data_IF_730101491705
#
_entry.id   IF_730101491705
#
_cell.length_a   1.000
_cell.length_b   1.000
_cell.length_c   1.000
_cell.angle_alpha   90.00
_cell.angle_beta   90.00
_cell.angle_gamma   90.00
#
_symmetry.space_group_name_H-M   'P 1'
#
loop_
_entity.id
_entity.type
_entity.pdbx_description
1 polymer ?
#
# COMPACT_ATOMS: atom_id res chain seq x y z
N UNK A 1 -41.50 -17.35 -92.37
CA UNK A 1 -40.16 -17.12 -91.78
C UNK A 1 -40.25 -16.48 -90.37
N UNK A 2 -40.51 -17.22 -89.88
CA UNK A 2 -40.89 -16.03 -87.66
C UNK A 2 -39.96 -16.99 -86.84
N UNK A 3 -38.94 -16.69 -86.45
CA UNK A 3 -38.20 -16.77 -85.82
C UNK A 3 -38.53 -16.82 -84.19
N UNK A 4 -38.70 -17.55 -83.29
CA UNK A 4 -38.98 -17.50 -81.83
C UNK A 4 -37.91 -17.57 -80.93
N UNK A 5 -37.72 -16.07 -80.57
CA UNK A 5 -36.82 -15.89 -79.46
C UNK A 5 -37.48 -16.76 -78.09
N UNK A 6 -36.57 -17.94 -77.75
CA UNK A 6 -36.95 -18.38 -76.44
C UNK A 6 -36.46 -17.74 -75.55
N UNK A 7 -36.80 -16.82 -74.43
CA UNK A 7 -36.41 -16.19 -73.34
C UNK A 7 -36.11 -17.50 -72.04
N UNK A 8 -35.10 -17.92 -71.75
CA UNK A 8 -34.74 -18.88 -70.72
C UNK A 8 -34.78 -17.27 -69.67
N UNK A 9 -35.89 -17.68 -68.49
CA UNK A 9 -35.81 -17.16 -67.26
C UNK A 9 -34.93 -17.84 -66.09
N UNK A 10 -33.65 -17.15 -66.41
CA UNK A 10 -32.53 -18.00 -65.10
C UNK A 10 -33.41 -17.46 -63.95
N UNK A 11 -33.81 -18.40 -62.97
CA UNK A 11 -34.34 -17.72 -61.53
C UNK A 11 -32.95 -17.82 -60.69
N UNK A 12 -32.42 -16.69 -60.65
CA UNK A 12 -31.13 -16.38 -59.94
C UNK A 12 -31.98 -16.51 -58.25
N UNK A 13 -31.82 -18.06 -58.42
CA UNK A 13 -32.53 -18.22 -56.19
C UNK A 13 -31.28 -17.17 -55.73
N UNK A 14 -31.59 -15.75 -55.51
CA UNK A 14 -30.61 -15.16 -54.31
C UNK A 14 -31.28 -15.76 -52.81
N UNK A 15 -30.29 -16.68 -52.68
CA UNK A 15 -30.20 -17.12 -51.23
C UNK A 15 -29.84 -16.29 -50.26
N UNK A 16 -30.30 -15.19 -49.86
CA UNK A 16 -30.30 -14.23 -48.44
C UNK A 16 -29.94 -15.20 -47.20
N UNK A 17 -28.26 -15.29 -47.07
CA UNK A 17 -27.64 -15.81 -46.00
C UNK A 17 -28.22 -14.53 -44.78
N UNK A 18 -29.45 -15.12 -44.20
CA UNK A 18 -30.09 -14.34 -42.87
C UNK A 18 -28.75 -14.94 -41.96
N UNK A 19 -27.78 -14.18 -41.76
CA UNK A 19 -26.87 -14.44 -40.90
C UNK A 19 -27.53 -13.87 -39.37
N UNK A 20 -28.61 -14.18 -39.67
CA UNK A 20 -29.25 -13.94 -37.61
C UNK A 20 -28.50 -13.99 -37.12
N UNK A 21 -27.99 -13.12 -36.30
CA UNK A 21 -27.50 -13.27 -34.62
C UNK A 21 -28.33 -14.47 -34.51
N UNK A 22 -27.91 -15.58 -34.31
CA UNK A 22 -28.93 -16.64 -33.37
C UNK A 22 -28.42 -16.03 -31.78
N UNK A 23 -29.50 -15.36 -31.54
CA UNK A 23 -29.34 -15.26 -30.15
C UNK A 23 -30.07 -16.25 -29.20
N UNK A 24 -29.01 -16.72 -28.51
CA UNK A 24 -28.40 -17.84 -27.47
C UNK A 24 -29.96 -17.66 -27.12
N UNK A 25 -30.88 -18.78 -27.21
CA UNK A 25 -32.34 -18.00 -25.94
C UNK A 25 -31.93 -18.59 -24.31
N UNK A 26 -30.76 -19.43 -23.92
CA UNK A 26 -30.19 -19.68 -23.15
C UNK A 26 -29.61 -18.00 -22.52
N UNK A 27 -28.94 -17.47 -23.15
CA UNK A 27 -28.12 -16.31 -22.56
C UNK A 27 -29.33 -15.25 -22.19
N UNK A 28 -30.49 -15.30 -22.90
CA UNK A 28 -31.57 -14.11 -22.72
C UNK A 28 -32.07 -14.22 -21.24
N UNK A 29 -32.57 -15.50 -20.99
CA UNK A 29 -32.94 -15.88 -19.63
C UNK A 29 -31.94 -16.34 -18.70
N UNK A 30 -30.94 -16.49 -19.23
CA UNK A 30 -29.52 -15.73 -17.89
C UNK A 30 -29.68 -14.16 -17.80
N UNK A 31 -29.71 -13.51 -18.83
CA UNK A 31 -29.60 -11.65 -18.52
C UNK A 31 -31.10 -11.31 -17.51
N UNK A 32 -32.60 -11.73 -17.60
CA UNK A 32 -33.03 -11.22 -17.08
C UNK A 32 -33.37 -12.18 -15.85
N UNK A 33 -32.63 -13.08 -15.17
CA UNK A 33 -32.63 -13.71 -14.17
C UNK A 33 -31.20 -13.41 -13.26
N UNK A 34 -30.17 -12.83 -14.20
CA UNK A 34 -28.98 -11.97 -13.51
C UNK A 34 -29.09 -10.45 -12.46
N UNK A 35 -28.23 -10.75 -11.61
CA UNK A 35 -28.37 -9.48 -10.61
C UNK A 35 -26.78 -9.47 -9.87
N UNK A 36 -26.64 -8.49 -9.34
CA UNK A 36 -25.86 -7.90 -9.00
C UNK A 36 -24.92 -9.06 -8.12
N UNK A 37 -23.30 -9.39 -8.56
CA UNK A 37 -22.31 -10.09 -7.26
C UNK A 37 -22.76 -10.42 -6.35
N UNK A 38 -22.26 -11.06 -5.11
CA UNK A 38 -22.25 -11.35 -3.39
C UNK A 38 -21.06 -11.58 -3.69
N UNK A 39 -19.85 -10.45 -2.57
CA UNK A 39 -18.91 -10.12 -2.10
C UNK A 39 -18.57 -10.47 -0.54
N UNK A 40 -17.80 -10.99 0.12
CA UNK A 40 -17.64 -11.33 1.55
C UNK A 40 -17.14 -9.88 2.20
N UNK A 41 -17.25 -10.00 3.27
CA UNK A 41 -16.13 -9.17 4.07
C UNK A 41 -14.69 -8.68 3.59
N UNK A 42 -14.02 -8.19 3.71
CA UNK A 42 -12.67 -7.96 3.84
C UNK A 42 -11.63 -8.72 4.59
N UNK A 43 -10.66 -9.21 4.89
CA UNK A 43 -9.93 -9.51 6.10
C UNK A 43 -8.53 -9.43 5.48
N UNK A 44 -7.57 -8.98 6.52
CA UNK A 44 -6.39 -8.47 6.27
C UNK A 44 -5.10 -10.36 5.87
N UNK A 45 -4.86 -9.91 4.73
CA UNK A 45 -3.72 -10.84 4.39
C UNK A 45 -2.21 -10.22 4.65
N UNK A 46 -1.91 -10.84 6.08
CA UNK A 46 -0.29 -10.68 6.40
C UNK A 46 -0.33 -9.86 7.06
N UNK A 47 0.60 -8.88 7.52
CA UNK A 47 0.61 -7.13 8.57
C UNK A 47 -0.01 -6.12 7.93
N UNK A 48 -0.46 -5.42 8.61
CA UNK A 48 -0.53 -4.00 8.15
C UNK A 48 1.07 -3.27 7.71
N UNK A 49 1.60 -1.99 6.70
CA UNK A 49 2.34 -1.90 6.78
C UNK A 49 2.69 -0.11 7.19
N UNK A 50 3.15 0.73 6.86
CA UNK A 50 3.09 1.89 7.04
C UNK A 50 2.06 2.85 5.92
N UNK A 51 2.48 2.54 5.17
CA UNK A 51 2.09 2.87 3.19
C UNK A 51 1.71 2.03 2.59
N UNK A 52 0.71 0.44 3.12
CA UNK A 52 0.03 -0.18 2.68
C UNK A 52 -0.87 -1.24 3.64
N UNK A 53 -2.06 -1.55 3.26
CA UNK A 53 -3.03 -2.98 3.46
C UNK A 53 -2.70 -3.53 2.38
N UNK A 54 -2.65 -5.50 2.25
CA UNK A 54 -2.75 -6.33 1.78
C UNK A 54 -4.32 -6.84 2.35
N UNK A 55 -5.59 -6.55 1.96
CA UNK A 55 -6.40 -7.53 2.00
C UNK A 55 -6.80 -8.55 1.26
N UNK A 56 -7.81 -9.38 1.65
CA UNK A 56 -8.39 -10.70 1.18
C UNK A 56 -9.78 -10.84 1.31
N UNK A 57 -10.55 -11.18 -0.19
CA UNK A 57 -12.09 -10.93 0.36
C UNK A 57 -12.83 -11.93 -1.02
N UNK A 58 -13.43 -12.59 -1.19
CA UNK A 58 -14.11 -13.95 -1.82
C UNK A 58 -15.44 -13.18 -2.57
N UNK A 59 -15.45 -13.95 -3.58
CA UNK A 59 -16.79 -13.74 -4.75
C UNK A 59 -17.57 -14.76 -4.01
N UNK A 60 -18.52 -14.54 -3.66
CA UNK A 60 -19.49 -15.50 -2.74
C UNK A 60 -20.63 -16.16 -3.73
N UNK A 61 -21.27 -15.29 -4.91
CA UNK A 61 -21.66 -15.75 -6.00
C UNK A 61 -21.46 -14.62 -7.32
N UNK A 62 -21.53 -15.53 -8.24
CA UNK A 62 -21.71 -14.61 -9.55
C UNK A 62 -23.37 -13.98 -10.29
N UNK A 63 -24.43 -14.83 -9.21
CA UNK A 63 -25.63 -14.50 -10.07
C UNK A 63 -26.00 -14.34 -11.59
N UNK A 64 -25.65 -15.40 -11.94
CA UNK A 64 -25.82 -15.59 -13.68
C UNK A 64 -25.22 -15.06 -14.23
N UNK A 65 -24.05 -14.09 -13.94
CA UNK A 65 -23.22 -13.54 -14.63
C UNK A 65 -21.78 -13.32 -14.10
N UNK A 66 -20.34 -13.66 -15.13
CA UNK A 66 -19.45 -14.12 -14.97
C UNK A 66 -19.22 -12.33 -13.69
N UNK A 67 -17.92 -12.45 -12.67
CA UNK A 67 -17.53 -10.86 -12.23
C UNK A 67 -16.01 -10.79 -12.86
N UNK A 68 -16.69 -9.55 -13.39
CA UNK A 68 -15.63 -8.58 -14.72
C UNK A 68 -14.39 -7.83 -13.79
N UNK A 69 -15.02 -7.58 -12.78
CA UNK A 69 -13.48 -6.48 -12.22
C UNK A 69 -14.24 -6.95 -10.68
N UNK A 70 -12.99 -7.17 -9.22
CA UNK A 70 -13.16 -6.96 -8.02
C UNK A 70 -12.08 -6.01 -7.46
N UNK A 71 -12.10 -5.89 -5.92
CA UNK A 71 -11.98 -5.18 -5.24
C UNK A 71 -11.80 -4.50 -4.20
N UNK A 72 -11.26 -3.58 -3.97
CA UNK A 72 -11.23 -2.84 -2.70
C UNK A 72 -11.62 -1.50 -2.60
N UNK A 73 -12.42 -0.62 -1.79
CA UNK A 73 -12.71 1.18 -1.75
C UNK A 73 -12.71 1.15 -0.30
N UNK A 74 -11.86 2.34 -0.06
CA UNK A 74 -11.82 2.46 1.06
C UNK A 74 -11.62 4.21 1.39
N UNK A 75 -12.26 4.52 2.55
CA UNK A 75 -12.05 5.73 3.43
C UNK A 75 -11.18 6.10 4.65
N UNK A 76 -11.02 7.42 4.70
CA UNK A 76 -10.01 7.60 6.30
C UNK A 76 -11.77 8.10 7.37
N UNK A 77 -12.94 7.62 6.83
CA UNK A 77 -13.96 7.88 7.47
C UNK A 77 -14.78 6.30 7.62
N UNK A 78 -15.83 6.59 8.95
CA UNK A 78 -15.93 5.18 8.97
C UNK A 78 -17.59 5.89 8.39
N UNK A 79 -18.43 4.49 7.97
CA UNK A 79 -20.13 4.94 7.28
C UNK A 79 -19.90 5.93 5.97
N UNK A 80 -18.88 5.83 5.49
CA UNK A 80 -18.71 6.61 4.10
C UNK A 80 -19.12 5.55 3.10
N UNK A 81 -20.08 6.17 2.07
CA UNK A 81 -20.98 5.10 1.15
C UNK A 81 -20.16 4.65 0.32
N UNK A 82 -19.76 3.24 -0.25
CA UNK A 82 -18.80 2.07 -0.84
C UNK A 82 -19.12 2.88 -2.04
N UNK A 83 -19.71 3.87 -3.23
CA UNK A 83 -19.89 4.24 -4.25
C UNK A 83 -19.13 5.36 -4.22
N UNK A 84 -19.21 6.09 -3.45
CA UNK A 84 -18.42 7.67 -2.89
C UNK A 84 -17.26 7.87 -2.90
N UNK A 85 -16.45 6.57 -2.26
CA UNK A 85 -14.90 6.14 -1.99
C UNK A 85 -14.68 5.74 -3.48
N UNK A 86 -15.37 5.15 -4.47
CA UNK A 86 -14.81 4.62 -6.26
C UNK A 86 -14.85 5.55 -6.95
N UNK A 87 -16.11 7.04 -6.29
CA UNK A 87 -16.12 8.06 -7.54
C UNK A 87 -15.11 9.16 -6.97
N UNK A 88 -14.60 9.02 -6.07
CA UNK A 88 -13.01 9.94 -5.38
C UNK A 88 -11.95 8.96 -5.77
N UNK A 89 -11.82 8.33 -6.52
CA UNK A 89 -10.82 7.20 -7.13
C UNK A 89 -9.89 6.59 -5.81
N UNK A 90 -10.80 6.04 -4.68
CA UNK A 90 -10.17 5.58 -3.59
C UNK A 90 -10.66 3.73 -3.81
N UNK A 91 -9.83 3.65 -4.94
CA UNK A 91 -10.15 2.41 -4.68
C UNK A 91 -8.92 1.66 -5.50
N UNK A 92 -8.99 -0.06 -5.41
CA UNK A 92 -7.95 -0.34 -5.93
C UNK A 92 -8.74 -1.99 -6.50
N UNK A 93 -8.33 -2.52 -7.87
CA UNK A 93 -8.62 -3.40 -8.28
C UNK A 93 -7.76 -4.91 -7.61
N UNK A 94 -8.62 -6.23 -7.69
CA UNK A 94 -7.76 -7.28 -7.25
C UNK A 94 -6.35 -7.60 -7.63
N UNK A 95 -5.51 -7.68 -6.50
CA UNK A 95 -4.04 -7.99 -7.31
C UNK A 95 -3.88 -9.20 -8.11
N UNK A 96 -4.88 -10.13 -7.23
CA UNK A 96 -4.37 -11.58 -7.69
C UNK A 96 -6.12 -12.34 -7.48
N UNK A 97 -6.30 -13.34 -8.36
CA UNK A 97 -7.99 -13.68 -8.69
C UNK A 97 -7.43 -15.33 -8.45
N UNK A 98 -7.75 -16.34 -7.77
CA UNK A 98 -7.69 -17.76 -7.43
C UNK A 98 -9.25 -18.23 -6.77
N UNK A 99 -9.85 -19.09 -7.36
CA UNK A 99 -11.01 -20.02 -7.01
C UNK A 99 -11.69 -19.09 -6.23
N UNK A 100 -12.37 -17.63 -6.77
CA UNK A 100 -13.13 -17.08 -6.52
C UNK A 100 -12.81 -15.59 -5.11
N UNK A 101 -11.27 -16.11 -4.56
CA UNK A 101 -10.91 -15.53 -3.54
C UNK A 101 -9.94 -14.48 -4.53
N UNK A 102 -10.01 -13.66 -3.59
CA UNK A 102 -8.88 -12.38 -4.33
C UNK A 102 -8.30 -11.19 -3.27
N UNK A 103 -6.91 -11.30 -3.75
CA UNK A 103 -6.61 -10.04 -2.83
C UNK A 103 -6.31 -8.56 -3.50
N UNK A 104 -5.86 -7.75 -2.76
CA UNK A 104 -5.87 -6.13 -3.34
C UNK A 104 -4.90 -5.78 -2.02
N UNK A 105 -4.50 -4.68 -2.81
CA UNK A 105 -2.98 -3.99 -1.75
C UNK A 105 -3.28 -2.40 -2.29
N UNK A 106 -3.65 -2.05 -0.89
CA UNK A 106 -4.19 -0.42 -1.23
C UNK A 106 -2.50 0.49 -0.67
N UNK A 107 -2.36 1.16 -1.81
CA UNK A 107 -0.86 1.53 -1.66
C UNK A 107 -1.32 2.88 -0.83
N UNK A 108 0.46 3.64 -1.19
CA UNK A 108 0.06 5.14 -0.79
C UNK A 108 -0.62 5.83 0.40
N UNK A 109 -0.77 5.01 1.49
CA UNK A 109 -1.75 5.29 2.67
C UNK A 109 -0.85 6.35 3.59
N UNK A 110 -1.41 6.81 4.48
CA UNK A 110 -0.48 7.34 5.69
C UNK A 110 -0.63 6.45 6.69
N UNK A 111 0.49 6.76 7.53
CA UNK A 111 0.80 6.21 8.85
C UNK A 111 0.28 5.81 9.67
N UNK A 112 -0.13 5.02 10.92
CA UNK A 112 -1.02 5.33 11.99
C UNK A 112 -2.00 6.47 11.92
N UNK A 113 -2.54 5.35 10.67
CA UNK A 113 -4.10 5.97 9.76
C UNK A 113 -4.97 4.75 9.91
N UNK A 114 -6.25 4.87 10.40
CA UNK A 114 -7.36 4.06 10.28
C UNK A 114 -8.13 3.90 9.37
N UNK A 115 -8.38 2.87 8.07
CA UNK A 115 -8.77 3.12 7.25
C UNK A 115 -10.42 1.86 6.97
N UNK A 116 -11.42 2.28 6.37
CA UNK A 116 -12.68 1.65 6.48
C UNK A 116 -12.60 1.15 5.20
N UNK A 117 -12.62 -0.05 4.99
CA UNK A 117 -12.98 -0.68 3.75
C UNK A 117 -14.07 -1.86 3.11
N UNK A 118 -14.20 -1.74 2.16
CA UNK A 118 -15.64 -1.99 1.81
C UNK A 118 -14.92 -3.36 0.50
N UNK A 119 -14.91 -4.82 0.20
CA UNK A 119 -14.95 -5.24 -1.12
C UNK A 119 -15.71 -5.17 -2.09
N UNK A 120 -15.65 -5.31 -2.96
CA UNK A 120 -16.52 -5.48 -4.75
C UNK A 120 -16.45 -5.91 -5.57
N UNK A 121 -17.33 -6.27 -6.06
CA UNK A 121 -17.38 -7.07 -7.20
C UNK A 121 -18.50 -6.30 -8.08
N UNK A 122 -18.06 -6.57 -9.84
CA UNK A 122 -19.12 -6.05 -10.51
C UNK A 122 -19.24 -6.95 -11.70
N UNK A 123 -20.30 -7.42 -12.28
CA UNK A 123 -20.68 -7.69 -13.55
C UNK A 123 -21.49 -7.22 -14.44
N UNK A 124 -21.96 -7.06 -15.50
CA UNK A 124 -22.55 -6.64 -16.64
C UNK A 124 -24.07 -5.73 -16.15
N UNK A 125 -24.13 -6.25 -14.99
CA UNK A 125 -25.90 -5.60 -14.06
C UNK A 125 -25.50 -4.85 -13.38
N UNK A 126 -24.73 -4.72 -12.32
CA UNK A 126 -24.46 -3.91 -11.74
C UNK A 126 -22.80 -4.09 -10.53
N UNK A 127 -22.72 -3.18 -9.38
CA UNK A 127 -21.83 -3.37 -8.91
C UNK A 127 -22.12 -3.27 -7.20
N UNK A 128 -21.61 -4.64 -6.94
CA UNK A 128 -22.00 -5.42 -5.42
C UNK A 128 -20.44 -4.75 -4.31
N UNK A 129 -21.24 -4.41 -3.33
CA UNK A 129 -20.01 -4.06 -1.93
C UNK A 129 -20.11 -5.36 -0.64
N UNK A 130 -19.45 -4.97 -0.10
CA UNK A 130 -19.53 -6.28 1.54
C UNK A 130 -20.60 -5.96 2.05
N UNK A 131 -21.06 -6.18 2.95
CA UNK A 131 -22.48 -5.63 3.71
C UNK A 131 -21.63 -4.84 4.86
N UNK A 132 -20.48 -5.18 5.65
CA UNK A 132 -20.10 -4.33 6.36
C UNK A 132 -18.64 -3.84 5.96
N UNK A 133 -18.28 -2.45 6.78
CA UNK A 133 -17.32 -2.12 6.59
C UNK A 133 -15.52 -2.99 7.29
N UNK A 134 -14.78 -3.43 6.87
CA UNK A 134 -13.77 -3.41 7.46
C UNK A 134 -12.57 -2.80 8.11
N UNK A 135 -12.49 -2.42 9.32
CA UNK A 135 -11.48 -1.30 9.93
C UNK A 135 -10.06 -1.87 10.04
N UNK A 136 -9.11 -1.09 9.70
CA UNK A 136 -7.57 -1.56 9.59
C UNK A 136 -7.01 -0.35 10.05
N UNK A 137 -5.47 -0.44 10.62
CA UNK A 137 -5.03 0.90 10.97
C UNK A 137 -3.25 0.42 10.25
N UNK A 138 -3.03 1.49 9.57
CA UNK A 138 -1.57 1.31 8.98
C UNK A 138 -0.78 1.43 10.43
N UNK A 139 0.36 0.76 10.16
CA UNK A 139 1.70 0.43 11.61
C UNK A 139 2.55 2.42 11.71
N UNK A 140 2.68 2.61 12.17
CA UNK A 140 3.77 3.92 12.50
C UNK A 140 5.00 3.32 11.90
N UNK A 141 5.48 4.32 10.93
CA UNK A 141 6.64 4.42 10.14
C UNK A 141 7.19 4.77 10.51
N UNK A 142 7.80 5.43 11.98
CA UNK A 142 8.50 6.49 12.07
C UNK A 142 9.01 5.23 13.58
N UNK A 143 10.68 4.92 13.39
CA UNK A 143 11.14 4.18 14.80
C UNK A 143 11.69 4.85 15.90
N UNK A 144 12.43 4.43 16.74
CA UNK A 144 13.07 4.85 18.22
C UNK A 144 14.58 4.37 17.98
N UNK A 145 15.33 5.29 18.56
CA UNK A 145 16.37 4.92 18.66
C UNK A 145 16.72 5.55 20.07
N UNK A 146 18.11 5.30 20.78
CA UNK A 146 18.31 5.43 22.00
C UNK A 146 20.47 6.08 21.60
N UNK A 147 20.70 6.85 22.65
CA UNK A 147 22.05 7.31 22.86
C UNK A 147 22.59 6.39 23.97
N UNK A 148 23.45 5.77 23.65
CA UNK A 148 23.80 4.83 25.02
C UNK A 148 25.17 5.51 25.93
N UNK A 149 25.27 4.99 26.90
CA UNK A 149 26.23 5.78 27.89
C UNK A 149 27.71 5.61 27.05
N UNK A 150 28.40 6.72 27.31
CA UNK A 150 30.04 6.92 26.21
C UNK A 150 30.89 6.41 27.59
N UNK A 151 31.40 5.01 26.66
CA UNK A 151 32.55 4.59 27.51
C UNK A 151 34.21 5.34 27.62
N UNK A 152 34.26 5.59 28.85
CA UNK A 152 35.10 6.29 29.43
C UNK A 152 36.22 6.10 29.04
N UNK A 153 36.87 4.63 28.60
CA UNK A 153 37.94 4.24 28.01
C UNK A 153 38.17 5.14 26.61
N UNK A 154 37.01 5.57 25.86
CA UNK A 154 37.22 5.35 24.48
C UNK A 154 37.35 6.94 24.52
N UNK A 155 37.69 7.56 25.77
CA UNK A 155 37.33 9.22 25.82
C UNK A 155 39.04 9.31 25.69
N UNK A 156 38.98 10.01 24.63
CA UNK A 156 40.47 10.86 24.35
C UNK A 156 40.44 12.44 24.49
N UNK A 157 41.26 13.04 23.83
CA UNK A 157 41.57 14.75 24.09
C UNK A 157 40.87 15.78 23.35
N UNK A 158 40.64 14.66 22.14
CA UNK A 158 40.28 15.74 20.92
C UNK A 158 39.09 13.95 20.02
N UNK A 159 38.97 13.05 20.53
CA UNK A 159 38.16 12.20 19.92
C UNK A 159 37.11 10.98 20.70
N UNK A 160 36.26 10.78 21.09
CA UNK A 160 35.04 9.52 21.39
C UNK A 160 34.78 8.44 20.66
N UNK A 161 34.12 7.36 21.17
CA UNK A 161 33.17 6.69 20.68
C UNK A 161 32.11 6.97 20.85
N UNK A 162 30.94 7.27 20.03
CA UNK A 162 29.97 7.16 20.50
C UNK A 162 28.93 6.20 20.48
N UNK A 163 28.12 5.48 20.96
CA UNK A 163 27.16 4.53 20.68
C UNK A 163 25.74 4.32 20.83
N UNK A 164 24.95 4.04 19.71
CA UNK A 164 23.54 4.01 19.63
C UNK A 164 23.08 2.95 19.81
N UNK A 165 21.49 2.72 19.87
CA UNK A 165 20.43 1.29 20.02
C UNK A 165 19.61 1.68 19.34
N UNK A 166 19.22 0.92 18.38
CA UNK A 166 18.06 0.88 17.39
C UNK A 166 16.94 0.31 18.57
N UNK A 167 15.79 1.27 19.01
CA UNK A 167 14.95 0.39 19.60
C UNK A 167 13.87 0.06 18.83
N UNK A 168 13.63 0.19 17.72
CA UNK A 168 12.12 0.58 16.64
C UNK A 168 12.75 1.01 15.52
N UNK A 169 13.00 -0.18 14.60
CA UNK A 169 12.97 0.51 12.97
C UNK A 169 11.62 1.19 12.10
N UNK A 170 10.65 1.24 12.87
CA UNK A 170 9.51 1.42 11.93
C UNK A 170 9.68 0.72 10.40
N UNK A 171 9.77 1.55 9.38
CA UNK A 171 9.38 0.53 8.19
C UNK A 171 10.70 0.57 7.35
N UNK A 172 12.16 0.95 8.39
CA UNK A 172 13.53 0.89 7.93
C UNK A 172 14.02 1.58 8.76
N UNK A 173 15.71 1.84 8.15
CA UNK A 173 16.32 2.86 8.11
C UNK A 173 17.22 3.20 7.07
N UNK A 174 16.88 4.24 6.73
CA UNK A 174 17.41 4.98 5.36
C UNK A 174 19.24 5.64 5.76
N UNK A 175 19.34 6.37 7.06
CA UNK A 175 20.41 6.76 7.51
C UNK A 175 20.23 6.90 8.99
N UNK A 176 21.79 6.30 9.87
CA UNK A 176 21.73 6.30 11.17
C UNK A 176 22.99 7.44 11.37
N UNK A 177 22.78 7.57 13.18
CA UNK A 177 24.09 8.49 13.32
C UNK A 177 23.86 9.16 14.67
N UNK A 178 24.82 10.41 14.51
CA UNK A 178 24.46 11.13 16.11
C UNK A 178 24.85 13.07 15.86
N UNK A 179 24.01 13.58 16.64
CA UNK A 179 23.53 14.80 16.31
C UNK A 179 24.69 15.19 17.57
N UNK A 180 25.62 16.21 17.55
CA UNK A 180 26.40 16.84 18.36
C UNK A 180 26.58 18.40 18.58
N UNK A 181 26.74 18.71 19.82
CA UNK A 181 26.88 19.98 19.37
C UNK A 181 27.76 20.43 21.69
N UNK A 182 28.73 21.25 21.42
CA UNK A 182 29.01 21.68 22.39
C UNK A 182 28.16 22.34 23.87
N UNK A 183 28.60 21.78 24.98
CA UNK A 183 27.36 22.24 25.81
C UNK A 183 28.12 23.44 26.40
N UNK A 184 27.29 24.47 26.25
CA UNK A 184 27.55 25.78 26.60
C UNK A 184 26.91 26.23 28.34
N UNK A 185 25.79 25.68 28.54
CA UNK A 185 25.16 26.18 29.90
C UNK A 185 24.53 25.40 30.35
N UNK A 186 23.99 25.08 31.73
CA UNK A 186 22.65 24.25 31.99
C UNK A 186 21.21 24.75 31.03
N UNK A 187 21.08 23.70 30.81
CA UNK A 187 19.16 24.34 30.08
C UNK A 187 19.28 24.29 28.90
N UNK A 188 20.72 23.84 28.07
CA UNK A 188 21.25 24.02 26.73
C UNK A 188 20.08 22.57 25.98
N UNK A 189 19.41 23.22 25.03
CA UNK A 189 18.49 22.11 24.09
C UNK A 189 19.48 20.89 24.09
N UNK A 190 18.35 19.69 23.53
CA UNK A 190 19.42 18.75 22.65
C UNK A 190 19.94 18.99 21.23
N UNK A 191 20.96 18.26 20.83
CA UNK A 191 21.23 18.51 19.75
C UNK A 191 20.18 18.39 18.41
N UNK A 192 20.23 18.77 17.53
CA UNK A 192 19.34 18.72 16.07
C UNK A 192 19.75 18.45 14.95
N UNK A 193 19.39 18.80 13.57
CA UNK A 193 20.41 18.58 12.31
C UNK A 193 20.25 19.84 11.83
N UNK A 194 20.30 20.56 12.66
CA UNK A 194 21.24 22.14 12.97
C UNK A 194 22.43 22.30 13.54
N UNK A 195 22.94 20.91 14.44
CA UNK A 195 24.43 20.81 15.01
C UNK A 195 25.26 20.05 14.13
N UNK A 196 26.46 19.85 14.52
CA UNK A 196 27.05 19.10 13.85
C UNK A 196 26.88 17.25 14.12
N UNK A 197 27.01 16.63 12.97
CA UNK A 197 27.05 15.75 12.86
C UNK A 197 28.08 14.30 12.15
N UNK A 198 27.38 12.97 12.65
CA UNK A 198 28.16 12.00 12.09
C UNK A 198 27.46 11.39 11.36
N UNK A 199 27.53 10.04 10.56
CA UNK A 199 26.97 9.22 9.97
C UNK A 199 27.30 7.68 10.12
N UNK A 200 26.64 7.08 10.70
CA UNK A 200 26.93 5.34 10.78
C UNK A 200 27.46 5.08 9.54
N UNK A 201 28.54 4.57 9.12
CA UNK A 201 29.48 3.88 7.70
C UNK A 201 29.23 2.71 7.52
N UNK A 202 28.38 2.07 8.31
CA UNK A 202 27.69 0.65 8.19
C UNK A 202 26.86 0.13 6.83
N UNK A 203 27.17 -0.64 6.19
CA UNK A 203 25.88 -1.13 5.32
C UNK A 203 25.35 -2.09 5.45
N UNK A 204 25.06 -2.29 7.29
CA UNK A 204 24.22 -3.17 7.49
C UNK A 204 22.66 -2.80 7.77
N UNK A 205 22.49 -1.45 7.85
CA UNK A 205 21.37 -0.82 8.10
C UNK A 205 20.14 -1.67 8.50
N UNK A 206 19.57 -2.55 7.84
CA UNK A 206 18.46 -3.58 7.55
C UNK A 206 18.37 -4.00 9.07
N UNK A 207 19.56 -4.40 9.56
CA UNK A 207 19.83 -5.78 10.69
C UNK A 207 20.76 -4.94 12.07
N UNK A 208 21.33 -3.86 11.89
CA UNK A 208 22.25 -3.30 13.60
C UNK A 208 21.15 -2.78 13.84
N UNK A 209 21.35 -3.56 15.48
CA UNK A 209 20.77 -3.18 16.56
C UNK A 209 21.67 -1.96 17.64
N UNK A 210 22.56 -2.29 17.31
CA UNK A 210 24.20 -1.30 18.16
C UNK A 210 24.82 -0.97 17.18
N UNK A 211 25.22 0.53 17.06
CA UNK A 211 25.79 1.32 16.18
C UNK A 211 26.43 2.27 16.94
N UNK A 212 27.71 2.72 16.39
CA UNK A 212 28.68 3.31 17.19
C UNK A 212 29.73 4.02 15.74
N UNK A 213 29.96 5.52 16.69
CA UNK A 213 30.53 6.21 15.65
C UNK A 213 31.69 7.18 16.45
N UNK A 214 33.14 6.96 15.93
CA UNK A 214 33.88 8.27 16.30
C UNK A 214 34.19 9.68 15.81
N UNK A 215 33.33 10.38 17.37
CA UNK A 215 33.61 11.72 17.11
C UNK A 215 34.96 12.25 17.05
N UNK A 216 35.54 13.20 16.12
CA UNK A 216 36.95 13.62 16.07
C UNK A 216 36.95 15.29 16.30
N UNK A 217 38.19 15.63 16.29
CA UNK A 217 38.55 17.25 16.28
C UNK A 217 37.65 17.91 17.35
N UNK A 218 37.49 17.17 18.39
CA UNK A 218 36.96 17.37 19.36
C UNK A 218 37.88 18.71 20.34
N UNK A 219 37.42 19.79 20.60
CA UNK A 219 38.24 20.35 21.95
C UNK A 219 38.50 19.77 23.12
N UNK A 220 39.63 19.90 23.62
CA UNK A 220 39.99 19.33 24.91
C UNK A 220 39.26 19.94 26.22
N UNK A 221 39.26 18.99 27.21
CA UNK A 221 38.40 19.67 28.74
C UNK A 221 37.27 19.49 28.34
N UNK A 222 36.40 19.76 26.97
CA UNK A 222 35.11 20.51 26.61
C UNK A 222 33.95 19.40 26.92
N UNK A 223 32.62 19.94 27.41
CA UNK A 223 31.80 19.23 27.19
C UNK A 223 30.79 18.73 26.31
N UNK A 224 30.42 17.91 25.53
CA UNK A 224 29.68 17.80 24.59
C UNK A 224 28.04 17.09 25.27
N UNK A 225 27.02 17.82 24.17
CA UNK A 225 25.50 17.23 24.41
C UNK A 225 26.11 15.58 23.08
N UNK A 226 25.24 14.52 22.95
CA UNK A 226 25.39 13.65 21.82
C UNK A 226 24.00 13.19 22.01
N UNK A 227 23.00 12.94 20.64
CA UNK A 227 21.85 12.66 20.49
C UNK A 227 21.95 11.53 18.81
N UNK A 228 21.67 10.46 19.47
CA UNK A 228 21.39 9.33 18.27
C UNK A 228 19.88 9.69 17.28
N UNK A 229 20.50 9.33 16.12
CA UNK A 229 18.88 9.71 15.43
C UNK A 229 19.18 8.76 14.17
N UNK A 230 17.76 8.55 13.97
CA UNK A 230 18.20 7.59 12.36
C UNK A 230 16.97 8.65 11.46
N UNK A 231 16.98 7.93 10.18
CA UNK A 231 16.00 8.87 9.39
C UNK A 231 15.50 7.47 8.49
N UNK A 232 14.24 7.12 7.62
CA UNK A 232 13.69 6.81 6.83
C UNK A 232 12.62 7.80 6.25
N UNK A 233 11.69 6.94 5.36
CA UNK A 233 11.07 7.97 3.97
C UNK A 233 9.71 8.79 4.78
N UNK A 234 9.94 8.49 6.05
CA UNK A 234 8.30 9.05 6.57
C UNK A 234 8.77 10.13 8.17
N UNK A 235 10.30 10.36 8.14
CA UNK A 235 11.32 11.18 8.94
C UNK A 235 12.13 10.79 9.67
N UNK A 236 12.28 11.76 10.51
CA UNK A 236 13.44 11.84 11.54
C UNK A 236 13.44 11.06 13.03
N UNK A 237 13.83 10.26 13.58
CA UNK A 237 13.37 10.09 15.02
C UNK A 237 14.62 9.35 15.37
N UNK A 238 15.13 9.58 17.17
CA UNK A 238 15.88 9.79 18.03
C UNK A 238 15.31 9.01 19.30
#
# INVERSE_FOLDING_TARGET
>A
MKHIYSIFLSAVSLLWMLSGCVEDPDMDTRLQKAKAPEVSETSMEGEAYASSITLKAQIMKENGLPVKECGVCWSTQTGTEPLENMRNKRYTKADKIENHNFTATISNLEDSTKYYVYAYAINDIDTAFSKTEGAYTTINGIGEVATLDVDSATVKATSTWVKGKVKNRGVGIEKLGFYYKKKKQTGDIEPSDQDSVITYEGSDLATVDTFSCQITNLEPETWYYVRAFAKNQFGEFA
#
